data_IF_818111095185
#
_entry.id   IF_818111095185
#
_cell.length_a   1.000
_cell.length_b   1.000
_cell.length_c   1.000
_cell.angle_alpha   90.00
_cell.angle_beta   90.00
_cell.angle_gamma   90.00
#
_symmetry.space_group_name_H-M   'P 1'
#
loop_
_entity.id
_entity.type
_entity.pdbx_description
1 polymer ?
#
# COMPACT_ATOMS: atom_id res chain seq x y z
N UNK A 1 45.20 -41.31 -26.98
CA UNK A 1 45.09 -40.01 -26.93
C UNK A 1 43.50 -40.00 -27.85
N UNK A 2 42.65 -39.99 -27.43
CA UNK A 2 41.85 -39.00 -26.29
C UNK A 2 41.54 -37.93 -27.57
N UNK A 3 40.34 -37.83 -27.44
CA UNK A 3 39.40 -37.17 -28.41
C UNK A 3 38.06 -37.56 -28.67
N UNK A 4 36.98 -37.68 -27.69
CA UNK A 4 36.08 -36.35 -27.28
C UNK A 4 34.89 -36.58 -28.00
N UNK A 5 33.49 -37.66 -27.93
CA UNK A 5 31.93 -37.60 -28.66
C UNK A 5 31.56 -36.63 -26.87
N UNK A 6 31.20 -35.25 -27.80
CA UNK A 6 30.23 -34.59 -26.79
C UNK A 6 28.95 -34.71 -27.22
N UNK A 7 28.24 -35.62 -25.79
CA UNK A 7 27.23 -35.68 -26.18
C UNK A 7 26.12 -33.83 -25.79
N UNK A 8 25.25 -33.74 -26.98
CA UNK A 8 24.37 -32.61 -26.66
C UNK A 8 23.26 -32.96 -25.25
N UNK A 9 23.56 -32.34 -24.37
CA UNK A 9 22.99 -32.20 -23.56
C UNK A 9 21.66 -31.57 -23.60
N UNK A 10 20.70 -32.01 -23.64
CA UNK A 10 19.40 -30.86 -24.01
C UNK A 10 19.06 -30.95 -22.13
N UNK A 11 19.59 -29.64 -22.06
CA UNK A 11 18.91 -28.74 -20.89
C UNK A 11 17.12 -28.52 -20.83
N UNK A 12 16.52 -29.85 -19.75
CA UNK A 12 15.56 -29.25 -19.80
C UNK A 12 14.98 -28.03 -18.50
N UNK A 13 13.87 -27.18 -19.37
CA UNK A 13 14.28 -26.08 -18.35
C UNK A 13 13.01 -26.50 -16.94
N UNK A 14 13.67 -26.23 -16.33
CA UNK A 14 13.18 -26.79 -14.70
C UNK A 14 12.26 -25.94 -14.86
N UNK A 15 10.77 -26.32 -14.44
CA UNK A 15 9.57 -25.58 -13.96
C UNK A 15 10.14 -25.44 -12.43
N UNK A 16 10.10 -24.07 -12.13
CA UNK A 16 9.85 -23.23 -10.71
C UNK A 16 8.94 -24.37 -9.58
N UNK A 17 9.66 -25.18 -8.86
CA UNK A 17 8.78 -25.50 -7.83
C UNK A 17 8.97 -24.32 -6.76
N UNK A 18 6.97 -24.40 -6.51
CA UNK A 18 6.97 -23.23 -5.66
C UNK A 18 6.21 -23.94 -4.46
N UNK A 19 6.09 -24.15 -2.89
CA UNK A 19 6.15 -24.50 -2.04
C UNK A 19 4.62 -23.76 -1.65
N UNK A 20 4.21 -24.72 -1.01
CA UNK A 20 2.56 -24.33 -0.30
C UNK A 20 2.93 -23.07 0.26
N UNK A 21 3.79 -23.05 1.50
CA UNK A 21 3.93 -21.51 2.13
C UNK A 21 4.23 -20.73 1.14
N UNK A 22 4.88 -20.77 0.58
CA UNK A 22 5.02 -19.43 -0.84
C UNK A 22 4.00 -19.20 -1.36
N UNK A 23 2.89 -20.24 -2.02
CA UNK A 23 1.58 -19.87 -2.39
C UNK A 23 0.82 -19.32 -1.62
N UNK A 24 0.95 -19.41 -0.08
CA UNK A 24 0.22 -18.95 0.81
C UNK A 24 0.48 -17.48 1.38
N UNK A 25 1.60 -17.30 1.29
CA UNK A 25 2.56 -16.16 1.85
C UNK A 25 2.26 -14.89 0.41
N UNK A 26 2.21 -15.48 -0.59
CA UNK A 26 1.77 -15.17 -2.23
C UNK A 26 0.44 -14.65 -2.13
N UNK A 27 -0.38 -15.28 -2.31
CA UNK A 27 -2.24 -14.99 -1.97
C UNK A 27 -2.21 -13.95 -0.78
N UNK A 28 -1.51 -13.95 0.21
CA UNK A 28 -1.70 -12.78 1.67
C UNK A 28 -0.94 -11.68 1.25
N UNK A 29 -0.17 -12.32 0.56
CA UNK A 29 0.38 -10.48 -0.28
C UNK A 29 -0.73 -9.84 -1.18
N UNK A 30 -0.64 -10.54 -1.88
CA UNK A 30 -1.47 -9.98 -3.04
C UNK A 30 -2.99 -9.62 -2.57
N UNK A 31 -3.37 -10.23 -1.43
CA UNK A 31 -4.93 -9.31 -0.96
C UNK A 31 -4.88 -8.55 -0.46
N UNK A 32 -3.07 -8.20 0.46
CA UNK A 32 -3.00 -7.31 1.37
C UNK A 32 -2.79 -5.73 0.38
N UNK A 33 -2.36 -6.02 -1.00
CA UNK A 33 -2.22 -5.13 -2.16
C UNK A 33 -3.70 -5.23 -2.41
N UNK A 34 -4.19 -5.94 -3.00
CA UNK A 34 -5.73 -5.57 -3.78
C UNK A 34 -6.61 -4.58 -2.40
N UNK A 35 -6.46 -4.79 -1.28
CA UNK A 35 -7.40 -4.30 0.04
C UNK A 35 -6.99 -2.82 -0.02
N UNK A 36 -5.77 -2.74 0.25
CA UNK A 36 -4.92 -1.29 -0.03
C UNK A 36 -5.49 -0.52 -1.01
N UNK A 37 -5.38 -1.15 -2.33
CA UNK A 37 -6.18 -0.20 -3.55
C UNK A 37 -7.39 0.23 -3.75
N UNK A 38 -8.09 -1.25 -3.36
CA UNK A 38 -9.56 -1.42 -3.11
C UNK A 38 -10.49 -1.18 -2.36
N UNK A 39 -9.93 -1.49 -0.73
CA UNK A 39 -10.74 -1.52 0.22
C UNK A 39 -11.18 -0.48 0.66
N UNK A 40 -10.86 1.22 0.07
CA UNK A 40 -11.14 2.78 0.18
C UNK A 40 -12.46 2.62 -0.31
N UNK A 41 -13.05 1.89 -1.12
CA UNK A 41 -13.98 1.96 -2.01
C UNK A 41 -15.03 0.84 -2.08
N UNK A 42 -16.38 1.13 -2.21
CA UNK A 42 -17.81 0.44 -2.06
C UNK A 42 -17.15 -0.31 -3.65
N UNK A 43 -17.61 -1.92 -3.56
CA UNK A 43 -17.70 -3.03 -4.71
C UNK A 43 -19.23 -2.97 -4.91
N UNK A 44 -20.08 -2.78 -3.75
CA UNK A 44 -21.49 -3.26 -4.07
C UNK A 44 -22.13 -1.70 -4.49
N UNK A 45 -21.99 -0.70 -4.17
CA UNK A 45 -22.67 0.46 -4.71
C UNK A 45 -22.14 1.74 -5.61
N UNK A 46 -22.48 2.53 -6.61
CA UNK A 46 -22.23 3.19 -7.33
C UNK A 46 -21.84 4.45 -6.54
N UNK A 47 -20.27 4.89 -6.74
CA UNK A 47 -19.95 6.02 -5.51
C UNK A 47 -20.82 7.56 -5.95
N UNK A 48 -21.82 7.69 -7.30
CA UNK A 48 -22.08 9.07 -7.29
C UNK A 48 -23.30 9.10 -6.88
N UNK A 49 -23.73 8.45 -5.88
CA UNK A 49 -24.57 9.19 -5.22
C UNK A 49 -23.70 9.80 -3.99
N UNK A 50 -22.47 9.58 -3.42
CA UNK A 50 -21.75 10.03 -2.64
C UNK A 50 -21.07 11.61 -2.86
N UNK A 51 -21.80 11.94 -4.21
CA UNK A 51 -20.83 13.53 -4.87
C UNK A 51 -19.33 13.22 -5.48
N UNK A 52 -18.66 14.26 -5.13
CA UNK A 52 -17.31 14.42 -5.90
C UNK A 52 -16.86 13.66 -4.32
N UNK A 53 -16.29 12.49 -4.54
CA UNK A 53 -15.04 11.69 -3.56
C UNK A 53 -14.19 12.55 -3.07
N UNK A 54 -13.80 12.22 -1.97
CA UNK A 54 -11.97 12.90 -2.05
C UNK A 54 -11.14 12.19 -2.44
N UNK A 55 -11.28 10.62 -2.27
CA UNK A 55 -10.29 10.23 -3.10
C UNK A 55 -11.39 8.65 -3.15
N UNK A 56 -10.82 8.07 -4.71
CA UNK A 56 -11.71 6.55 -4.43
C UNK A 56 -10.62 5.75 -6.01
N UNK A 57 -11.09 4.77 -5.64
CA UNK A 57 -10.45 3.56 -6.93
C UNK A 57 -11.01 3.95 -8.36
N UNK A 58 -10.77 4.00 -9.61
CA UNK A 58 -11.18 4.17 -10.37
C UNK A 58 -10.59 3.54 -11.42
N UNK A 59 -11.65 3.16 -12.94
CA UNK A 59 -11.11 2.52 -14.11
C UNK A 59 -11.93 3.37 -15.08
N UNK A 60 -11.06 3.56 -16.36
CA UNK A 60 -11.99 4.01 -17.64
C UNK A 60 -11.96 2.96 -18.38
N UNK A 61 -12.78 3.15 -19.38
CA UNK A 61 -13.47 1.78 -20.31
C UNK A 61 -13.39 1.85 -21.19
N UNK A 62 -12.09 1.55 -22.08
CA UNK A 62 -11.85 1.46 -23.21
C UNK A 62 -12.63 0.81 -24.82
N UNK A 63 -13.29 0.51 -24.33
CA UNK A 63 -14.63 -0.45 -24.50
C UNK A 63 -15.93 0.48 -24.88
N UNK A 64 -16.18 1.41 -23.72
CA UNK A 64 -17.22 2.54 -24.40
C UNK A 64 -17.13 3.70 -24.36
N UNK A 65 -15.50 4.21 -23.91
CA UNK A 65 -14.81 5.84 -24.48
C UNK A 65 -13.45 5.37 -25.00
N UNK A 66 -13.40 4.97 -26.12
CA UNK A 66 -12.22 4.66 -26.91
C UNK A 66 -11.41 5.60 -27.39
N UNK A 67 -10.66 5.87 -27.76
CA UNK A 67 -9.48 6.99 -28.33
C UNK A 67 -10.09 7.56 -29.38
N UNK A 68 -10.54 9.21 -29.16
CA UNK A 68 -11.28 10.14 -29.76
C UNK A 68 -12.68 10.33 -29.13
N UNK A 69 -12.76 9.25 -28.39
CA UNK A 69 -14.69 9.73 -27.55
C UNK A 69 -13.72 10.97 -26.42
N UNK A 70 -15.30 11.23 -25.45
CA UNK A 70 -15.03 11.48 -23.93
C UNK A 70 -14.44 10.92 -23.25
N UNK A 71 -13.02 11.29 -22.64
CA UNK A 71 -13.37 10.40 -21.67
C UNK A 71 -13.90 10.44 -20.32
N UNK A 72 -14.11 9.56 -19.68
CA UNK A 72 -14.70 8.96 -18.76
C UNK A 72 -14.11 7.93 -17.63
N UNK A 73 -14.49 7.92 -16.60
CA UNK A 73 -14.20 7.44 -15.32
C UNK A 73 -15.29 6.55 -13.94
N UNK A 74 -15.12 5.63 -13.98
CA UNK A 74 -16.17 4.54 -13.53
C UNK A 74 -15.61 3.84 -12.39
N UNK A 75 -16.49 4.43 -11.09
CA UNK A 75 -16.01 3.30 -9.89
C UNK A 75 -15.87 1.79 -9.61
N UNK A 76 -14.94 1.04 -8.52
CA UNK A 76 -15.38 -0.17 -8.49
C UNK A 76 -16.30 -0.82 -8.77
N UNK A 77 -17.80 -0.50 -7.84
CA UNK A 77 -18.57 -1.18 -7.99
C UNK A 77 -19.55 -0.96 -9.64
N UNK A 78 -19.04 0.00 -10.38
CA UNK A 78 -19.29 -0.20 -11.66
C UNK A 78 -18.54 -0.63 -12.70
N UNK A 79 -17.00 -1.39 -12.37
CA UNK A 79 -16.18 -1.71 -13.09
C UNK A 79 -16.78 -3.66 -13.43
N UNK A 80 -17.30 -3.83 -11.93
CA UNK A 80 -17.78 -5.28 -11.74
C UNK A 80 -19.06 -5.43 -12.72
N UNK A 81 -20.31 -4.71 -12.26
CA UNK A 81 -21.55 -4.79 -12.35
C UNK A 81 -21.79 -4.20 -13.60
N UNK A 82 -21.59 -2.95 -13.90
CA UNK A 82 -21.43 -2.48 -15.47
C UNK A 82 -20.66 -2.75 -16.79
N UNK A 83 -19.84 -3.06 -16.21
CA UNK A 83 -18.12 -3.48 -17.49
C UNK A 83 -17.63 -4.24 -17.04
N UNK A 84 -17.93 -5.30 -16.11
CA UNK A 84 -17.16 -6.46 -16.40
C UNK A 84 -16.66 -7.58 -17.21
N UNK A 85 -17.11 -7.24 -18.68
CA UNK A 85 -16.82 -7.69 -19.57
C UNK A 85 -15.84 -7.00 -20.54
N UNK A 86 -15.96 -5.68 -20.11
CA UNK A 86 -15.27 -4.18 -20.82
C UNK A 86 -13.61 -4.47 -20.76
N UNK A 87 -12.93 -4.19 -21.55
CA UNK A 87 -11.56 -3.50 -21.33
C UNK A 87 -11.29 -2.69 -20.75
N UNK A 88 -10.67 -2.68 -19.35
CA UNK A 88 -10.67 -1.55 -18.12
C UNK A 88 -9.30 -1.29 -18.21
N UNK A 89 -8.99 -0.28 -18.16
CA UNK A 89 -7.74 0.69 -17.54
C UNK A 89 -7.93 0.86 -16.12
N UNK A 90 -6.96 0.31 -15.09
CA UNK A 90 -7.02 0.61 -13.75
C UNK A 90 -6.20 1.96 -13.44
N UNK A 91 -7.03 3.22 -12.94
CA UNK A 91 -6.04 4.27 -12.51
C UNK A 91 -5.49 4.68 -11.31
N UNK A 92 -6.04 3.64 -10.56
CA UNK A 92 -5.90 3.44 -9.03
C UNK A 92 -6.76 4.82 -8.63
N UNK A 93 -6.13 5.73 -7.35
CA UNK A 93 -6.88 6.41 -6.62
C UNK A 93 -6.74 7.80 -7.49
N UNK A 94 -8.26 8.40 -7.81
CA UNK A 94 -8.20 9.63 -8.30
C UNK A 94 -8.90 10.55 -7.19
N UNK A 95 -8.42 11.63 -7.05
CA UNK A 95 -9.01 13.22 -6.21
C UNK A 95 -10.75 13.67 -6.90
N UNK A 96 -11.41 13.91 -5.77
CA UNK A 96 -12.78 14.54 -6.20
C UNK A 96 -13.31 14.37 -7.72
N UNK A 97 -13.19 12.99 -7.46
CA UNK A 97 -14.08 12.60 -8.86
C UNK A 97 -15.25 11.84 -8.08
N UNK A 98 -16.74 11.95 -9.46
CA UNK A 98 -17.67 11.04 -9.23
C UNK A 98 -18.18 10.95 -10.63
N UNK A 99 -18.25 9.42 -9.96
CA UNK A 99 -18.59 8.14 -11.28
C UNK A 99 -19.09 8.42 -12.42
N UNK A 100 -18.77 8.15 -13.61
CA UNK A 100 -19.37 8.87 -15.16
C UNK A 100 -20.46 7.73 -15.47
N UNK A 101 -20.05 6.06 -14.85
CA UNK A 101 -20.99 5.21 -15.47
C UNK A 101 -22.54 6.03 -15.82
N UNK A 102 -22.75 5.34 -17.09
CA UNK A 102 -24.26 5.47 -17.76
C UNK A 102 -24.84 6.81 -18.09
N UNK A 103 -23.68 7.74 -17.94
CA UNK A 103 -24.28 9.38 -18.15
C UNK A 103 -23.77 9.75 -19.32
N UNK A 104 -24.14 10.30 -20.22
CA UNK A 104 -23.88 10.91 -21.86
C UNK A 104 -22.72 10.70 -22.73
N UNK A 105 -21.55 10.47 -21.67
CA UNK A 105 -20.46 10.02 -21.96
C UNK A 105 -20.76 8.64 -22.91
N UNK A 106 -21.25 7.82 -21.95
CA UNK A 106 -22.04 6.41 -22.57
C UNK A 106 -22.83 6.18 -23.86
N UNK A 107 -22.49 5.90 -24.36
CA UNK A 107 -23.69 6.00 -25.96
C UNK A 107 -24.87 5.03 -25.46
N UNK A 108 -24.89 3.83 -25.23
CA UNK A 108 -26.11 3.12 -25.02
C UNK A 108 -26.07 2.29 -23.71
N UNK A 109 -24.77 2.65 -22.65
CA UNK A 109 -24.92 1.46 -21.84
C UNK A 109 -24.97 2.44 -20.94
N UNK A 110 -26.15 2.13 -19.86
CA UNK A 110 -26.81 2.78 -18.33
C UNK A 110 -26.32 1.67 -17.66
N UNK A 111 -26.38 2.91 -16.44
CA UNK A 111 -25.70 2.22 -15.19
C UNK A 111 -26.51 1.54 -14.34
N UNK A 112 -26.11 0.13 -14.21
CA UNK A 112 -27.39 -0.69 -13.36
C UNK A 112 -27.80 -0.44 -11.69
N UNK A 113 -26.28 0.26 -11.40
CA UNK A 113 -26.59 0.17 -9.73
C UNK A 113 -27.55 2.20 -9.79
N UNK A 114 -27.27 2.69 -10.17
CA UNK A 114 -27.40 3.85 -9.85
C UNK A 114 -27.82 4.73 -11.85
N UNK A 115 -29.06 4.70 -12.20
CA UNK A 115 -29.52 4.90 -13.52
C UNK A 115 -29.84 7.06 -13.62
N UNK A 116 -29.81 7.28 -12.61
CA UNK A 116 -30.38 8.64 -12.79
C UNK A 116 -29.19 9.53 -12.55
N UNK A 117 -28.71 10.17 -13.44
CA UNK A 117 -27.65 10.78 -13.40
C UNK A 117 -27.61 12.38 -14.12
N UNK A 118 -26.45 13.47 -13.85
CA UNK A 118 -26.49 14.59 -14.72
C UNK A 118 -25.74 13.76 -15.76
N UNK A 119 -26.33 14.60 -16.87
CA UNK A 119 -25.39 14.53 -17.99
C UNK A 119 -23.88 14.13 -18.25
N UNK A 120 -23.51 15.42 -17.39
CA UNK A 120 -21.74 15.53 -17.06
C UNK A 120 -21.32 15.78 -15.96
N UNK A 121 -20.24 15.58 -15.32
CA UNK A 121 -20.12 15.79 -14.45
C UNK A 121 -18.69 16.96 -14.70
N UNK A 122 -18.72 18.31 -14.24
CA UNK A 122 -18.04 19.17 -14.20
C UNK A 122 -16.87 19.48 -13.77
N UNK A 123 -17.34 19.22 -12.48
CA UNK A 123 -15.82 19.10 -11.50
C UNK A 123 -14.82 18.33 -11.51
N UNK A 124 -15.15 17.07 -12.37
CA UNK A 124 -14.11 15.77 -13.09
C UNK A 124 -12.81 16.23 -13.85
N UNK A 125 -11.94 16.26 -13.64
CA UNK A 125 -10.32 15.90 -14.04
C UNK A 125 -9.83 14.82 -15.04
N UNK A 126 -9.29 14.86 -16.16
CA UNK A 126 -9.38 13.62 -16.89
C UNK A 126 -7.79 14.07 -17.32
N UNK A 127 -6.88 12.95 -17.80
CA UNK A 127 -5.56 13.12 -17.79
C UNK A 127 -5.55 11.87 -19.73
N UNK A 128 -4.46 11.48 -19.70
CA UNK A 128 -4.35 11.17 -21.00
C UNK A 128 -4.44 9.43 -20.05
N UNK A 129 -4.28 9.11 -18.80
CA UNK A 129 -5.17 7.59 -18.40
C UNK A 129 -5.92 6.90 -18.91
N UNK A 130 -7.14 7.92 -18.71
CA UNK A 130 -7.89 7.29 -18.77
C UNK A 130 -8.34 6.80 -20.42
N UNK A 131 -7.42 7.30 -21.06
CA UNK A 131 -6.82 6.49 -22.35
C UNK A 131 -5.76 5.40 -22.88
N UNK A 132 -5.34 4.56 -21.49
CA UNK A 132 -4.65 4.20 -21.12
C UNK A 132 -3.03 4.56 -21.60
N UNK A 133 -2.79 5.89 -21.71
CA UNK A 133 -1.68 6.50 -22.08
C UNK A 133 -1.13 7.21 -20.75
N UNK A 134 0.40 7.02 -20.70
CA UNK A 134 1.21 7.32 -19.53
C UNK A 134 2.52 7.94 -19.76
N UNK A 135 2.99 9.16 -18.93
CA UNK A 135 4.11 9.59 -18.88
C UNK A 135 4.14 10.79 -19.81
N UNK A 136 5.52 11.15 -20.23
CA UNK A 136 5.35 12.21 -21.19
C UNK A 136 5.78 11.70 -22.42
N UNK A 137 6.23 10.10 -22.56
CA UNK A 137 6.43 9.50 -23.36
C UNK A 137 5.04 8.90 -24.69
N UNK A 138 3.82 9.32 -23.59
CA UNK A 138 2.48 8.52 -23.97
C UNK A 138 2.61 7.51 -24.57
N UNK A 139 3.14 6.27 -23.68
CA UNK A 139 2.80 4.89 -23.89
C UNK A 139 2.03 4.04 -23.31
N UNK A 140 1.51 3.06 -23.57
CA UNK A 140 0.89 2.42 -22.57
C UNK A 140 1.45 1.50 -21.62
N UNK A 141 0.53 0.64 -20.60
CA UNK A 141 1.44 -0.02 -19.40
C UNK A 141 0.56 -1.15 -19.11
N UNK A 142 0.73 -2.19 -19.01
CA UNK A 142 2.55 -2.71 -19.62
C UNK A 142 2.14 -2.37 -21.25
N UNK A 143 3.47 -1.81 -21.35
CA UNK A 143 3.81 -2.06 -23.21
C UNK A 143 4.66 -3.01 -23.55
N UNK A 144 4.13 -3.49 -25.10
CA UNK A 144 4.55 -4.65 -25.36
C UNK A 144 5.60 -4.55 -25.97
N UNK A 145 6.38 -3.57 -26.37
CA UNK A 145 7.42 -2.59 -27.16
C UNK A 145 8.06 -2.10 -26.24
N UNK A 146 8.08 -2.01 -25.26
CA UNK A 146 9.05 -1.56 -24.40
C UNK A 146 9.90 -2.70 -23.25
N UNK A 147 10.98 -2.83 -24.06
CA UNK A 147 11.76 -3.93 -23.16
C UNK A 147 12.48 -3.66 -21.45
N UNK A 148 12.34 -2.36 -21.67
CA UNK A 148 13.05 -1.90 -20.18
C UNK A 148 11.79 -2.02 -19.16
N UNK A 149 11.80 -2.53 -18.05
CA UNK A 149 10.68 -2.51 -17.03
C UNK A 149 10.96 -1.54 -16.35
N UNK A 150 9.94 -0.95 -15.49
CA UNK A 150 10.26 0.46 -14.70
C UNK A 150 9.08 0.57 -14.09
N UNK A 151 9.15 0.86 -13.01
CA UNK A 151 8.55 1.07 -12.12
C UNK A 151 7.52 2.53 -11.94
N UNK A 152 6.33 2.58 -12.79
CA UNK A 152 6.02 3.91 -12.71
C UNK A 152 5.36 4.25 -11.06
N UNK A 153 5.78 5.72 -11.04
CA UNK A 153 5.03 6.45 -10.08
C UNK A 153 3.96 7.84 -10.29
N UNK A 154 3.62 7.78 -9.66
CA UNK A 154 2.32 8.65 -9.62
C UNK A 154 2.86 10.23 -9.06
N UNK A 155 2.49 11.32 -10.26
CA UNK A 155 2.68 12.70 -9.88
C UNK A 155 1.56 12.69 -8.52
N UNK A 156 1.68 13.23 -7.20
CA UNK A 156 0.65 13.87 -6.88
C UNK A 156 -0.10 15.03 -6.75
N UNK A 157 0.13 15.97 -7.60
CA UNK A 157 -0.41 16.96 -8.35
C UNK A 157 -1.15 17.04 -9.57
N UNK A 158 -0.76 16.55 -10.48
CA UNK A 158 -1.45 16.11 -11.60
C UNK A 158 -2.45 14.66 -11.91
N UNK A 159 -1.92 13.70 -10.91
CA UNK A 159 -2.39 12.19 -10.38
C UNK A 159 -1.76 11.62 -11.77
N UNK A 160 -1.36 11.77 -12.74
CA UNK A 160 -0.19 11.36 -13.75
C UNK A 160 0.34 10.22 -13.48
N UNK A 161 0.92 9.23 -14.25
CA UNK A 161 2.11 8.30 -13.72
C UNK A 161 3.39 8.34 -14.77
N UNK A 162 4.01 8.46 -14.13
CA UNK A 162 5.50 8.11 -14.89
C UNK A 162 6.30 7.47 -14.85
N UNK A 163 7.15 6.51 -15.84
CA UNK A 163 8.08 6.02 -16.06
C UNK A 163 9.54 6.76 -15.26
N UNK A 164 10.00 5.97 -14.47
CA UNK A 164 11.35 6.31 -13.70
C UNK A 164 12.55 7.44 -14.05
N UNK A 165 12.95 6.98 -15.53
CA UNK A 165 13.64 7.22 -16.11
C UNK A 165 13.60 8.49 -16.78
N UNK A 166 11.81 8.91 -17.10
CA UNK A 166 11.16 10.49 -17.42
C UNK A 166 11.35 11.02 -16.31
N UNK A 167 11.49 11.22 -15.51
CA UNK A 167 11.54 12.16 -13.89
C UNK A 167 12.69 13.02 -14.38
N UNK A 168 13.91 12.87 -15.05
CA UNK A 168 15.08 13.62 -14.75
C UNK A 168 15.75 13.59 -13.57
N UNK A 169 15.02 12.54 -12.90
CA UNK A 169 16.15 12.41 -11.88
C UNK A 169 15.81 10.95 -11.30
N UNK A 170 17.30 9.96 -10.79
CA UNK A 170 17.33 8.90 -10.41
C UNK A 170 16.21 8.86 -9.35
N UNK A 171 15.16 7.91 -9.57
CA UNK A 171 14.06 7.47 -8.30
C UNK A 171 14.71 7.04 -7.11
N UNK A 172 14.57 7.71 -5.77
CA UNK A 172 14.88 6.88 -4.32
C UNK A 172 14.34 5.44 -4.41
N UNK A 173 15.17 4.69 -3.54
CA UNK A 173 14.93 3.72 -3.54
C UNK A 173 13.22 3.29 -2.95
N UNK A 174 12.75 2.22 -3.20
CA UNK A 174 11.14 2.36 -2.62
C UNK A 174 11.10 2.10 -1.42
N UNK A 175 10.39 2.81 -0.46
CA UNK A 175 10.00 2.93 0.96
C UNK A 175 11.00 4.42 0.99
N UNK A 176 11.89 4.65 0.71
CA UNK A 176 13.13 6.01 0.66
C UNK A 176 11.78 7.12 0.69
N UNK A 177 10.74 7.27 -0.24
CA UNK A 177 9.72 8.56 -0.36
C UNK A 177 8.62 8.19 -0.07
N UNK A 178 7.53 8.88 -0.06
CA UNK A 178 6.20 9.01 0.31
C UNK A 178 5.34 9.31 -0.96
N UNK A 179 5.71 10.08 -1.23
CA UNK A 179 4.87 11.03 -2.65
C UNK A 179 5.89 11.80 -3.77
N UNK A 180 5.89 11.87 -4.86
CA UNK A 180 6.61 12.35 -5.92
C UNK A 180 5.74 13.47 -6.06
N UNK A 181 6.31 14.83 -7.12
CA UNK A 181 5.89 15.49 -7.62
C UNK A 181 7.02 15.94 -9.20
N UNK A 182 5.96 15.53 -10.07
CA UNK A 182 6.90 15.83 -11.53
C UNK A 182 7.64 16.89 -12.00
N UNK A 183 8.52 17.34 -12.29
CA UNK A 183 9.10 18.34 -13.35
C UNK A 183 8.06 19.70 -13.66
N UNK A 184 7.05 18.69 -14.29
CA UNK A 184 5.81 20.42 -14.85
C UNK A 184 4.73 20.43 -13.96
N UNK A 185 4.86 19.82 -13.03
CA UNK A 185 3.92 20.23 -11.66
C UNK A 185 4.98 20.87 -10.48
N UNK A 186 6.42 21.11 -10.45
CA UNK A 186 7.19 21.53 -9.54
C UNK A 186 7.73 22.95 -10.17
N UNK A 187 7.58 23.05 -11.44
CA UNK A 187 7.34 24.71 -12.44
C UNK A 187 6.15 24.94 -12.17
N UNK A 188 5.09 24.50 -12.10
CA UNK A 188 3.65 25.09 -12.05
C UNK A 188 3.80 25.80 -9.72
N UNK A 189 3.89 24.61 -9.35
CA UNK A 189 3.98 24.58 -7.73
C UNK A 189 5.54 25.50 -7.42
N UNK A 190 6.09 26.15 -8.04
CA UNK A 190 7.42 26.89 -7.94
C UNK A 190 7.61 27.22 -6.47
N UNK A 191 6.60 27.74 -5.49
CA UNK A 191 6.56 27.39 -4.29
C UNK A 191 7.19 26.94 -3.37
N UNK A 192 7.45 25.32 -4.36
CA UNK A 192 7.85 23.91 -3.62
C UNK A 192 9.59 23.72 -3.35
N UNK A 193 9.95 24.43 -4.08
CA UNK A 193 11.36 24.49 -4.39
C UNK A 193 11.73 24.66 -3.38
N UNK A 194 11.29 26.08 -2.27
CA UNK A 194 11.81 26.49 -0.82
C UNK A 194 11.32 25.50 0.02
N UNK A 195 10.35 24.57 -0.13
CA UNK A 195 10.67 23.38 0.85
C UNK A 195 11.63 22.46 0.57
N UNK A 196 11.52 21.79 -0.52
CA UNK A 196 12.35 21.19 -1.57
C UNK A 196 13.84 20.64 -1.21
N UNK A 197 14.53 22.39 -0.62
CA UNK A 197 16.08 22.47 -0.43
C UNK A 197 16.26 21.71 0.98
N UNK A 198 15.20 21.50 2.17
CA UNK A 198 15.39 21.16 3.29
C UNK A 198 14.73 19.58 3.30
N UNK A 199 13.32 19.39 2.66
CA UNK A 199 12.77 17.91 3.30
C UNK A 199 12.53 17.12 2.04
N UNK A 200 13.33 17.79 0.75
CA UNK A 200 13.39 16.74 -0.50
C UNK A 200 14.03 15.26 -0.25
N UNK A 201 13.84 13.62 -0.40
CA UNK A 201 14.64 13.27 -0.37
C UNK A 201 15.72 13.13 -1.35
N UNK A 202 17.24 13.16 -0.89
CA UNK A 202 18.36 12.90 -2.24
C UNK A 202 18.82 11.85 -1.36
N UNK A 203 19.11 11.25 -3.18
CA UNK A 203 20.53 9.95 -3.06
C UNK A 203 21.71 10.65 -2.30
N UNK A 204 22.07 10.31 -1.07
CA UNK A 204 23.79 10.72 -1.24
C UNK A 204 24.27 9.45 -1.90
N UNK A 205 24.70 10.10 -2.82
CA UNK A 205 25.48 8.71 -4.15
C UNK A 205 26.81 9.08 -2.94
N UNK A 206 27.51 8.41 -2.37
CA UNK A 206 28.46 8.53 -2.10
C UNK A 206 29.74 8.31 -2.85
N UNK A 207 29.99 9.19 -3.84
CA UNK A 207 30.75 9.71 -4.75
C UNK A 207 30.62 11.08 -5.55
N UNK A 208 30.38 11.55 -4.43
CA UNK A 208 30.95 13.43 -4.93
C UNK A 208 31.25 14.30 -4.10
N UNK A 209 32.19 14.27 -3.45
CA UNK A 209 32.40 15.21 -2.27
C UNK A 209 33.57 15.97 -2.45
N UNK A 210 34.00 16.14 -3.80
CA UNK A 210 35.37 17.10 -4.35
C UNK A 210 35.23 18.24 -4.77
N UNK A 211 34.33 19.17 -3.88
CA UNK A 211 34.27 20.56 -4.19
C UNK A 211 33.62 22.07 -2.94
N UNK A 212 34.60 21.69 -1.86
CA UNK A 212 34.70 22.85 -1.19
C UNK A 212 35.76 23.43 -1.09
N UNK A 213 35.68 24.85 -1.39
CA UNK A 213 36.65 25.40 -1.80
C UNK A 213 36.85 26.46 0.02
N UNK A 214 38.16 26.39 -0.11
CA UNK A 214 39.04 26.91 1.13
C UNK A 214 38.52 27.93 2.13
N UNK A 215 38.66 28.57 2.64
CA UNK A 215 39.30 29.23 3.61
C UNK A 215 40.21 28.87 5.14
N UNK A 216 41.65 29.22 4.92
CA UNK A 216 42.57 29.51 6.15
C UNK A 216 42.59 28.64 7.29
N UNK A 217 43.48 27.93 7.61
CA UNK A 217 44.26 28.41 8.57
C UNK A 217 44.96 27.52 9.58
N UNK A 218 46.17 26.65 10.02
CA UNK A 218 46.70 26.58 10.95
C UNK A 218 46.66 25.44 11.72
N UNK A 219 47.47 24.72 12.54
CA UNK A 219 49.07 23.89 11.41
C UNK A 219 48.82 23.00 12.45
N UNK A 220 49.69 21.99 11.93
CA UNK A 220 51.01 21.00 11.98
C UNK A 220 50.71 19.71 13.39
N UNK A 221 50.97 18.54 13.60
CA UNK A 221 51.77 17.35 13.25
C UNK A 221 51.42 16.16 13.08
N UNK A 222 52.08 15.33 12.57
CA UNK A 222 52.40 14.21 12.05
C UNK A 222 52.62 13.06 13.25
N UNK A 223 52.35 11.80 13.43
CA UNK A 223 53.18 11.03 13.87
C UNK A 223 52.66 9.63 13.82
N UNK A 224 53.48 8.87 12.33
CA UNK A 224 53.38 7.04 12.47
C UNK A 224 52.47 6.02 13.01
N UNK A 225 51.91 5.53 11.99
CA UNK A 225 51.68 3.87 11.71
C UNK A 225 52.76 3.42 11.97
N UNK A 226 52.62 1.96 12.66
CA UNK A 226 52.86 0.83 11.57
C UNK A 226 51.93 -0.42 11.91
N UNK A 227 51.87 -1.09 10.47
CA UNK A 227 51.47 -2.33 10.43
C UNK A 227 51.84 -3.52 10.80
N UNK A 228 50.66 -4.70 11.11
CA UNK A 228 51.29 -6.55 10.99
C UNK A 228 51.11 -6.67 12.11
N UNK A 229 50.30 -8.13 12.60
CA UNK A 229 49.28 -8.76 11.38
C UNK A 229 49.15 -10.26 12.47
N UNK A 230 48.27 -11.02 11.27
CA UNK A 230 47.55 -12.41 11.57
C UNK A 230 47.08 -13.16 12.85
N UNK A 231 45.98 -13.33 12.72
CA UNK A 231 45.31 -14.67 13.02
C UNK A 231 45.60 -15.84 14.12
N UNK A 232 44.23 -15.51 14.98
CA UNK A 232 43.86 -17.25 15.47
C UNK A 232 42.62 -17.13 15.45
N UNK A 233 41.78 -18.40 15.58
CA UNK A 233 40.24 -19.05 15.51
C UNK A 233 40.38 -18.83 17.27
N UNK A 234 38.79 -19.28 17.36
CA UNK A 234 37.82 -19.76 18.60
C UNK A 234 36.90 -19.54 18.61
N UNK A 235 35.96 -20.30 18.24
CA UNK A 235 34.45 -20.56 18.76
C UNK A 235 34.34 -19.99 20.35
N UNK A 236 33.19 -19.50 20.45
CA UNK A 236 32.14 -20.39 21.66
C UNK A 236 31.08 -19.26 21.89
N UNK A 237 29.77 -19.41 22.02
CA UNK A 237 28.27 -19.19 22.50
C UNK A 237 28.25 -18.46 23.54
N UNK A 238 27.57 -17.74 24.01
CA UNK A 238 27.14 -17.34 25.37
C UNK A 238 25.70 -17.29 25.56
N UNK A 239 25.06 -18.47 26.57
CA UNK A 239 23.87 -18.55 27.16
C UNK A 239 22.83 -17.30 28.05
N UNK A 240 21.82 -17.48 28.26
CA UNK A 240 21.27 -17.28 28.71
C UNK A 240 21.16 -17.12 30.24
N UNK A 241 20.65 -16.31 31.40
CA UNK A 241 19.94 -16.91 32.41
C UNK A 241 19.10 -16.14 32.55
N UNK A 242 17.54 -16.69 32.87
CA UNK A 242 16.02 -16.52 33.67
C UNK A 242 16.23 -16.31 35.23
N UNK A 243 15.56 -16.12 35.59
CA UNK A 243 14.85 -16.32 37.39
C UNK A 243 15.66 -15.29 38.22
N UNK A 244 14.43 -15.04 39.09
CA UNK A 244 12.79 -15.11 39.54
C UNK A 244 12.51 -14.95 40.73
N UNK A 245 11.62 -14.11 41.15
CA UNK A 245 10.37 -14.82 42.77
C UNK A 245 9.97 -13.51 42.54
N UNK A 246 8.38 -13.89 42.62
CA UNK A 246 7.14 -12.97 43.07
C UNK A 246 6.94 -12.78 45.22
N UNK A 247 5.97 -12.07 45.13
CA UNK A 247 5.12 -12.31 46.29
C UNK A 247 3.60 -11.31 46.10
N UNK A 248 2.97 -12.08 46.55
CA UNK A 248 1.07 -11.82 46.18
C UNK A 248 0.67 -11.07 48.26
N UNK A 249 -0.58 -9.96 48.03
CA UNK A 249 -1.13 -10.39 48.97
C UNK A 249 -2.76 -9.86 48.54
N UNK A 250 -4.01 -10.79 48.76
CA UNK A 250 -5.73 -10.32 48.56
C UNK A 250 -5.99 -10.00 49.74
N UNK A 251 -7.37 -9.19 49.56
CA UNK A 251 -8.62 -9.78 49.72
C UNK A 251 -9.64 -9.20 49.47
N UNK A 252 -11.02 -9.28 49.01
CA UNK A 252 -12.10 -9.47 48.85
C UNK A 252 -13.00 -8.03 48.29
N UNK A 253 -14.41 -8.43 47.94
CA UNK A 253 -15.46 -8.84 47.71
C UNK A 253 -16.72 -7.63 47.97
N UNK A 254 -17.84 -7.57 47.69
CA UNK A 254 -19.23 -8.16 47.14
C UNK A 254 -20.00 -7.50 45.74
N UNK A 255 -20.16 -7.94 44.95
CA UNK A 255 -21.45 -8.22 44.03
C UNK A 255 -22.48 -6.91 44.10
N UNK A 256 -23.39 -6.57 42.65
CA UNK A 256 -23.88 -7.33 42.24
C UNK A 256 -24.80 -6.91 41.08
N UNK A 257 -24.82 -7.37 40.16
CA UNK A 257 -26.41 -7.15 39.43
C UNK A 257 -26.75 -5.65 38.28
N UNK A 258 -26.32 -6.17 36.78
CA UNK A 258 -26.98 -5.54 35.81
C UNK A 258 -29.03 -5.56 35.71
N UNK A 259 -29.65 -5.06 34.92
CA UNK A 259 -29.30 -4.66 33.63
C UNK A 259 -29.90 -3.53 32.86
N UNK A 260 -29.83 -3.07 31.54
CA UNK A 260 -30.83 -2.88 30.67
C UNK A 260 -31.66 -1.84 30.79
N UNK A 261 -31.91 -0.83 29.45
CA UNK A 261 -32.32 -0.16 28.52
C UNK A 261 -33.83 0.88 28.78
N UNK A 262 -33.74 1.54 27.60
CA UNK A 262 -34.78 2.95 27.53
C UNK A 262 -34.24 4.54 27.61
N UNK A 263 -34.01 5.16 27.32
CA UNK A 263 -34.53 6.07 25.99
C UNK A 263 -34.89 7.53 26.24
N UNK A 264 -34.67 8.29 24.74
CA UNK A 264 -35.07 9.46 24.48
C UNK A 264 -34.82 11.12 25.24
N UNK A 265 -34.01 11.48 24.48
CA UNK A 265 -34.53 13.28 24.34
C UNK A 265 -34.28 14.05 25.14
N UNK A 266 -33.25 15.64 24.53
CA UNK A 266 -33.65 16.53 24.98
C UNK A 266 -34.01 17.41 26.23
N UNK A 267 -32.79 18.37 26.44
CA UNK A 267 -33.47 20.04 26.65
C UNK A 267 -31.78 21.00 26.51
N UNK A 268 -31.80 21.33 25.76
CA UNK A 268 -31.40 23.06 25.65
C UNK A 268 -30.42 23.80 26.89
N UNK A 269 -29.59 24.87 26.19
CA UNK A 269 -29.56 26.07 26.50
C UNK A 269 -28.41 26.68 25.91
N UNK A 270 -29.52 27.42 24.79
CA UNK A 270 -28.52 28.59 24.12
C UNK A 270 -28.24 29.59 25.27
N UNK A 271 -26.94 30.29 24.99
CA UNK A 271 -27.19 31.93 25.05
C UNK A 271 -26.34 32.34 24.59
N UNK A 272 -26.31 33.79 23.65
CA UNK A 272 -25.66 34.13 22.54
C UNK A 272 -24.87 35.49 23.25
N UNK A 273 -23.65 35.46 22.86
CA UNK A 273 -22.40 36.96 22.15
C UNK A 273 -22.57 38.25 23.30
N UNK A 274 -21.30 38.35 23.51
CA UNK A 274 -20.92 39.80 23.84
C UNK A 274 -19.76 39.80 23.07
N UNK A 275 -19.39 40.34 21.74
CA UNK A 275 -18.22 40.67 20.90
C UNK A 275 -17.35 41.64 21.92
N UNK A 276 -16.13 41.55 21.94
CA UNK A 276 -14.86 42.48 22.29
C UNK A 276 -13.64 41.57 21.38
N UNK A 277 -13.94 42.98 20.25
CA UNK A 277 -12.73 42.88 19.54
C UNK A 277 -11.31 43.14 19.98
N UNK A 278 -10.43 41.59 20.21
CA UNK A 278 -9.16 42.13 20.42
C UNK A 278 -8.49 41.60 19.58
N UNK A 279 -8.31 42.48 18.52
CA UNK A 279 -7.34 42.90 17.51
C UNK A 279 -5.98 41.80 17.75
N UNK A 280 -5.80 40.61 18.11
CA UNK A 280 -4.54 39.59 18.31
C UNK A 280 -4.12 39.50 16.76
N UNK A 281 -3.62 40.56 15.76
CA UNK A 281 -2.80 39.97 14.95
C UNK A 281 -1.17 39.68 15.70
N UNK A 282 -1.18 38.87 15.88
CA UNK A 282 0.13 37.73 16.34
C UNK A 282 0.86 37.39 14.89
N UNK A 283 1.80 38.20 15.03
CA UNK A 283 3.25 38.52 13.90
C UNK A 283 3.48 36.91 13.55
N UNK A 284 3.04 35.78 13.68
CA UNK A 284 3.59 34.45 13.13
C UNK A 284 4.12 34.86 11.64
N UNK A 285 5.46 34.56 11.44
CA UNK A 285 5.90 34.84 9.96
C UNK A 285 5.44 33.80 9.35
N UNK A 286 5.07 34.14 8.00
CA UNK A 286 5.09 33.12 6.89
C UNK A 286 6.25 32.27 7.01
N UNK A 287 6.44 31.13 7.18
CA UNK A 287 7.43 30.28 6.99
C UNK A 287 7.67 29.70 5.28
N UNK A 288 6.67 30.22 4.55
CA UNK A 288 7.41 30.29 3.39
C UNK A 288 8.12 31.37 3.15
N UNK A 289 7.62 32.31 3.59
CA UNK A 289 8.82 33.69 2.89
C UNK A 289 9.58 33.37 3.59
N UNK A 290 9.65 32.83 4.54
CA UNK A 290 11.44 32.71 5.48
C UNK A 290 12.23 31.71 4.45
N UNK A 291 11.28 30.66 4.47
CA UNK A 291 12.11 29.45 2.96
C UNK A 291 12.72 30.30 1.73
N UNK A 292 11.61 31.02 1.43
CA UNK A 292 12.34 31.69 0.44
C UNK A 292 13.47 32.69 0.16
N UNK A 293 13.22 33.54 1.41
CA UNK A 293 14.68 34.32 2.08
C UNK A 293 16.19 33.38 2.09
N UNK A 294 16.10 32.07 1.72
CA UNK A 294 17.50 31.23 1.19
C UNK A 294 17.34 31.11 0.33
N UNK A 295 18.51 30.85 0.25
CA UNK A 295 19.23 30.61 -1.60
C UNK A 295 18.71 28.93 -1.62
N UNK A 296 17.78 28.80 -2.93
CA UNK A 296 17.59 27.46 -3.33
C UNK A 296 17.75 27.07 -4.70
N UNK A 297 17.99 26.03 -5.11
CA UNK A 297 17.93 25.87 -6.79
C UNK A 297 16.93 25.12 -7.28
N UNK A 298 16.07 25.43 -8.69
CA UNK A 298 15.03 25.05 -8.91
C UNK A 298 15.71 24.14 -9.77
N UNK A 299 15.96 23.15 -9.57
CA UNK A 299 16.23 22.24 -10.78
C UNK A 299 15.10 21.56 -11.91
N UNK A 300 15.48 20.93 -12.97
CA UNK A 300 14.47 21.02 -13.89
C UNK A 300 13.92 19.23 -13.60
N UNK A 301 13.73 19.04 -12.74
CA UNK A 301 13.61 17.35 -12.22
C UNK A 301 12.30 17.31 -11.37
N UNK A 302 11.82 15.90 -11.36
CA UNK A 302 11.17 15.56 -10.45
C UNK A 302 11.59 15.88 -8.73
N UNK A 303 10.72 16.05 -8.04
CA UNK A 303 11.36 15.88 -6.35
C UNK A 303 9.96 14.99 -6.01
N UNK A 304 10.86 14.11 -4.43
CA UNK A 304 10.80 13.19 -4.00
C UNK A 304 10.50 13.50 -2.47
N UNK A 305 9.70 13.54 -1.51
CA UNK A 305 8.91 13.75 -0.70
C UNK A 305 8.94 12.75 0.41
N UNK A 306 9.89 12.98 1.70
CA UNK A 306 9.62 12.15 3.05
C UNK A 306 7.78 11.81 3.50
N UNK A 307 7.98 10.75 4.15
CA UNK A 307 6.57 10.83 5.03
C UNK A 307 6.67 11.92 6.00
N UNK A 308 4.95 12.69 5.72
CA UNK A 308 4.67 13.81 6.03
C UNK A 308 5.12 15.02 6.31
N UNK A 309 5.56 15.18 5.00
CA UNK A 309 6.30 16.12 4.27
C UNK A 309 4.93 17.46 4.28
N UNK A 310 3.79 17.26 4.13
CA UNK A 310 2.42 17.75 3.89
C UNK A 310 2.38 19.01 5.12
N UNK A 311 2.68 18.11 6.46
CA UNK A 311 2.66 18.93 8.00
C UNK A 311 3.94 19.73 8.08
N UNK A 312 4.95 20.14 6.74
CA UNK A 312 5.59 21.09 6.91
C UNK A 312 5.41 22.38 5.69
N UNK A 313 4.10 22.53 5.43
CA UNK A 313 3.49 23.65 4.60
C UNK A 313 3.61 24.44 5.14
N UNK A 314 3.24 25.73 5.28
CA UNK A 314 2.88 26.89 5.56
C UNK A 314 1.42 27.23 5.12
N UNK A 315 0.47 27.13 6.69
CA UNK A 315 -0.73 27.67 6.46
C UNK A 315 -0.98 29.04 6.65
N UNK A 316 -0.83 30.22 6.62
CA UNK A 316 -0.92 31.04 6.75
C UNK A 316 -1.92 31.65 5.51
N UNK A 317 -2.67 32.93 6.07
CA UNK A 317 -3.53 33.64 4.63
C UNK A 317 -3.16 33.36 3.48
N UNK A 318 -1.97 33.71 3.19
CA UNK A 318 -1.18 34.08 2.57
C UNK A 318 -0.97 33.12 1.56
N UNK A 319 -0.80 32.10 2.13
CA UNK A 319 -0.47 30.73 1.62
C UNK A 319 -1.08 29.73 1.02
N UNK A 320 -2.54 29.90 2.07
CA UNK A 320 -3.84 29.05 1.55
C UNK A 320 -4.68 29.77 0.40
N UNK A 321 -4.45 31.31 0.45
CA UNK A 321 -5.09 32.16 -0.51
C UNK A 321 -3.94 31.12 -2.13
N UNK A 322 -2.83 31.31 -2.15
CA UNK A 322 -2.00 31.06 -2.98
C UNK A 322 -2.60 29.07 -3.72
N UNK A 323 -2.29 28.66 -2.51
CA UNK A 323 -2.44 26.87 -2.71
C UNK A 323 -4.05 27.06 -3.75
N UNK A 324 -4.95 27.76 -3.51
CA UNK A 324 -6.44 27.89 -3.67
C UNK A 324 -5.97 28.30 -4.80
N UNK A 325 -5.78 29.20 -5.56
CA UNK A 325 -5.08 29.87 -6.44
C UNK A 325 -4.38 28.73 -7.48
N UNK A 326 -3.54 28.06 -7.21
CA UNK A 326 -3.40 27.11 -8.17
C UNK A 326 -3.79 25.48 -7.97
N UNK A 327 -5.10 25.55 -7.10
CA UNK A 327 -5.87 24.63 -7.04
C UNK A 327 -5.08 23.64 -6.78
N UNK A 328 -4.57 23.61 -5.11
CA UNK A 328 -3.62 22.63 -4.81
C UNK A 328 -3.50 23.01 -3.22
N UNK A 329 -4.62 23.26 -2.71
CA UNK A 329 -5.49 23.33 -1.20
C UNK A 329 -4.94 21.85 -0.73
N UNK A 330 -5.72 20.65 -1.53
CA UNK A 330 -5.27 19.59 -1.54
C UNK A 330 -3.87 18.84 -0.47
N UNK A 331 -2.71 20.05 -0.52
CA UNK A 331 -1.30 19.69 -0.25
C UNK A 331 -1.33 19.62 1.12
N UNK A 332 -2.34 20.32 1.71
CA UNK A 332 -2.28 20.85 3.70
C UNK A 332 -3.42 19.57 3.74
N UNK A 333 -4.34 18.58 3.19
CA UNK A 333 -4.57 18.01 4.05
C UNK A 333 -4.33 16.84 3.78
N UNK A 334 -3.66 15.98 4.93
CA UNK A 334 -2.90 14.50 5.55
C UNK A 334 -3.60 13.14 5.06
N UNK A 335 -4.86 13.53 5.06
CA UNK A 335 -5.86 12.63 4.93
C UNK A 335 -6.39 12.27 3.32
N UNK A 336 -5.76 12.95 2.11
CA UNK A 336 -5.79 13.04 1.22
C UNK A 336 -5.00 11.79 0.14
N UNK A 337 -3.81 11.82 0.88
CA UNK A 337 -2.52 10.80 0.88
C UNK A 337 -3.35 9.93 -0.05
N UNK A 338 -2.30 8.73 -0.81
CA UNK A 338 -2.75 7.61 -0.91
C UNK A 338 -2.91 6.56 0.10
N UNK A 339 -1.53 6.75 0.47
CA UNK A 339 -0.84 6.12 2.23
C UNK A 339 -2.35 6.22 3.22
N UNK A 340 -2.94 7.49 2.99
CA UNK A 340 -4.40 7.74 4.01
C UNK A 340 -5.60 7.03 3.40
N UNK A 341 -5.50 6.86 2.29
CA UNK A 341 -6.48 6.31 1.55
C UNK A 341 -6.70 4.51 1.54
N UNK A 342 -4.74 4.07 1.46
CA UNK A 342 -4.63 2.61 1.68
C UNK A 342 -5.10 2.06 2.81
N UNK A 343 -4.57 2.87 4.20
CA UNK A 343 -4.93 2.79 5.41
C UNK A 343 -6.19 2.46 5.73
N UNK A 344 -7.44 3.31 5.38
CA UNK A 344 -8.26 3.32 5.63
C UNK A 344 -8.99 1.94 4.81
N UNK A 345 -8.69 1.20 3.58
CA UNK A 345 -9.10 0.12 3.54
C UNK A 345 -8.56 -0.59 4.19
N UNK A 346 -7.32 -1.14 4.53
CA UNK A 346 -6.89 -1.79 5.32
C UNK A 346 -7.65 -1.82 6.98
N UNK A 347 -7.98 -0.73 7.58
CA UNK A 347 -8.59 -0.70 8.73
C UNK A 347 -10.42 -1.25 8.59
N UNK A 348 -10.85 -0.65 7.34
CA UNK A 348 -12.34 -1.29 6.97
C UNK A 348 -12.24 -2.64 7.11
N UNK A 349 -11.30 -3.28 6.51
CA UNK A 349 -10.84 -4.87 6.02
C UNK A 349 -10.72 -5.78 7.30
N UNK A 350 -9.62 -4.85 8.14
CA UNK A 350 -10.04 -5.32 9.45
C UNK A 350 -10.61 -5.79 10.30
N UNK A 351 -11.69 -4.51 10.41
CA UNK A 351 -13.44 -4.79 11.05
C UNK A 351 -13.93 -5.79 10.58
N UNK A 352 -13.81 -5.93 9.19
CA UNK A 352 -14.78 -6.84 8.05
C UNK A 352 -13.98 -8.71 8.64
N UNK A 353 -12.66 -8.16 8.87
CA UNK A 353 -12.38 -9.72 8.92
C UNK A 353 -12.54 -10.23 10.29
N UNK A 354 -13.78 -10.10 10.57
CA UNK A 354 -14.18 -11.29 11.55
C UNK A 354 -14.24 -12.75 10.53
N UNK A 355 -12.98 -13.21 10.91
CA UNK A 355 -12.55 -14.47 9.75
C UNK A 355 -13.57 -15.65 10.15
N UNK A 356 -14.30 -16.10 9.13
CA UNK A 356 -15.94 -16.48 9.43
C UNK A 356 -15.30 -18.24 9.96
N UNK A 357 -14.25 -18.54 9.83
CA UNK A 357 -13.54 -19.82 10.39
C UNK A 357 -12.90 -19.23 12.43
N UNK A 358 -12.59 -18.07 12.13
CA UNK A 358 -12.44 -17.36 13.50
C UNK A 358 -13.56 -17.34 14.50
N UNK A 359 -14.73 -16.37 14.04
CA UNK A 359 -16.08 -16.86 14.13
C UNK A 359 -16.47 -18.37 14.67
N UNK A 360 -16.38 -18.90 13.64
CA UNK A 360 -17.00 -20.68 13.63
C UNK A 360 -16.19 -20.96 14.98
N UNK A 361 -14.49 -20.69 14.93
CA UNK A 361 -14.11 -21.48 16.63
C UNK A 361 -14.92 -20.77 17.24
N UNK A 362 -14.56 -19.78 17.53
CA UNK A 362 -15.38 -18.82 18.64
C UNK A 362 -16.67 -19.32 19.39
N UNK A 363 -17.21 -19.53 18.21
CA UNK A 363 -18.73 -20.64 18.89
C UNK A 363 -18.65 -21.65 18.70
N UNK A 364 -17.51 -22.45 18.80
CA UNK A 364 -17.37 -23.45 18.81
C UNK A 364 -17.17 -23.86 20.75
N UNK A 365 -18.21 -24.97 21.18
CA UNK A 365 -16.85 -24.88 22.70
C UNK A 365 -15.38 -25.34 22.86
N UNK A 366 -14.79 -24.99 23.59
CA UNK A 366 -13.26 -24.86 24.34
C UNK A 366 -12.51 -26.68 23.95
N UNK A 367 -13.40 -27.37 23.94
CA UNK A 367 -12.70 -28.95 23.59
C UNK A 367 -12.71 -28.85 22.06
N UNK A 368 -13.83 -28.52 21.24
CA UNK A 368 -14.22 -28.55 20.31
C UNK A 368 -13.38 -27.88 19.26
N UNK A 369 -12.89 -26.39 19.59
CA UNK A 369 -11.75 -25.68 19.48
C UNK A 369 -10.24 -26.53 19.22
N UNK A 370 -10.14 -27.24 20.51
CA UNK A 370 -8.41 -27.48 20.76
C UNK A 370 -8.70 -28.70 20.13
N UNK A 371 -9.59 -29.53 19.73
CA UNK A 371 -9.65 -30.75 18.82
C UNK A 371 -9.35 -30.16 17.32
N UNK A 372 -10.26 -29.22 17.17
CA UNK A 372 -10.07 -28.96 15.35
C UNK A 372 -8.53 -28.63 15.21
N UNK A 373 -7.75 -27.70 16.36
CA UNK A 373 -6.73 -27.10 15.96
C UNK A 373 -5.76 -28.06 16.01
N UNK A 374 -5.91 -29.24 16.80
CA UNK A 374 -4.88 -30.42 17.13
C UNK A 374 -5.17 -31.05 15.70
N UNK A 375 -6.19 -31.43 15.00
CA UNK A 375 -6.52 -32.04 13.79
C UNK A 375 -5.78 -31.52 12.44
N UNK A 376 -5.77 -30.27 12.26
CA UNK A 376 -5.67 -29.19 11.65
C UNK A 376 -3.94 -29.29 11.91
N UNK A 377 -3.40 -29.07 12.98
CA UNK A 377 -1.80 -29.29 13.21
C UNK A 377 -1.79 -30.82 12.49
N UNK A 378 -2.27 -31.42 12.62
CA UNK A 378 -1.69 -32.81 12.63
C UNK A 378 -1.52 -32.91 11.14
N UNK A 379 -2.11 -31.95 10.09
CA UNK A 379 -2.92 -32.30 9.35
C UNK A 379 -1.76 -31.80 8.18
N UNK A 380 -1.66 -30.54 8.64
CA UNK A 380 -0.53 -29.54 8.14
C UNK A 380 0.82 -30.37 8.19
N UNK A 381 1.35 -30.80 9.42
CA UNK A 381 2.36 -31.47 9.57
C UNK A 381 2.34 -32.53 8.74
N UNK A 382 1.46 -33.52 8.71
CA UNK A 382 1.70 -34.90 7.81
C UNK A 382 1.75 -34.64 6.40
N UNK A 383 1.12 -33.56 5.77
CA UNK A 383 0.57 -32.93 4.36
C UNK A 383 2.49 -32.52 3.71
N UNK A 384 3.03 -31.84 5.22
CA UNK A 384 4.27 -30.58 5.11
C UNK A 384 5.79 -31.91 4.64
N UNK A 385 5.09 -33.15 6.02
CA UNK A 385 6.69 -34.45 5.54
C UNK A 385 5.91 -34.91 4.23
N UNK A 386 5.10 -35.50 4.14
CA UNK A 386 4.74 -36.25 2.61
C UNK A 386 4.95 -35.07 1.10
N UNK A 387 4.83 -34.09 1.36
CA UNK A 387 5.34 -33.14 0.10
C UNK A 387 6.81 -33.14 0.20
N UNK A 388 7.30 -32.72 1.47
CA UNK A 388 9.20 -32.43 1.71
C UNK A 388 9.85 -33.68 0.77
N UNK A 389 9.11 -35.02 0.44
CA UNK A 389 9.68 -36.64 -0.35
C UNK A 389 9.85 -36.00 -1.76
N UNK A 390 8.94 -35.13 -2.47
CA UNK A 390 8.92 -34.70 -3.47
C UNK A 390 9.76 -33.96 -4.07
N UNK A 391 9.74 -32.77 -2.85
CA UNK A 391 10.82 -31.75 -3.00
C UNK A 391 12.90 -32.57 -2.97
N UNK A 392 13.01 -33.12 -2.08
CA UNK A 392 14.28 -33.91 -1.73
C UNK A 392 14.26 -34.85 -2.80
N UNK A 393 13.45 -35.54 -3.65
CA UNK A 393 13.38 -36.28 -4.93
C UNK A 393 13.50 -35.64 -5.97
N UNK A 394 12.76 -34.32 -6.26
CA UNK A 394 13.14 -33.73 -7.44
C UNK A 394 11.83 -33.80 -7.93
N UNK A 395 10.94 -34.36 -7.77
CA UNK A 395 9.38 -34.97 -8.10
C UNK A 395 8.64 -34.22 -8.56
N UNK A 396 7.92 -34.08 -9.42
CA UNK A 396 6.52 -33.25 -9.96
C UNK A 396 5.28 -33.86 -8.74
N UNK A 397 5.06 -33.36 -7.66
CA UNK A 397 3.62 -33.81 -7.38
C UNK A 397 2.11 -33.74 -8.26
N UNK A 398 1.64 -34.51 -8.46
CA UNK A 398 0.48 -35.08 -9.19
C UNK A 398 -0.85 -34.89 -8.35
N UNK A 399 -2.04 -34.59 -9.12
CA UNK A 399 -3.06 -34.99 -8.31
C UNK A 399 -2.97 -36.50 -7.70
N UNK A 400 -2.67 -37.55 -8.63
CA UNK A 400 -2.96 -39.06 -7.86
C UNK A 400 -1.95 -38.96 -6.34
N UNK A 401 -0.81 -38.35 -5.87
CA UNK A 401 -0.02 -38.44 -5.26
C UNK A 401 -0.57 -37.34 -3.55
N UNK A 402 -1.41 -36.48 -4.02
CA UNK A 402 -2.65 -35.47 -3.01
C UNK A 402 -3.59 -36.57 -3.15
N UNK A 403 -4.41 -36.87 -3.72
CA UNK A 403 -5.39 -38.34 -3.50
C UNK A 403 -4.99 -39.29 -2.64
N UNK A 404 -3.91 -39.73 -2.65
CA UNK A 404 -2.87 -40.71 -2.50
C UNK A 404 -3.16 -40.35 -0.77
N UNK A 405 -2.29 -39.27 -0.21
CA UNK A 405 -2.10 -39.03 0.76
C UNK A 405 -3.18 -38.69 1.91
N UNK A 406 -4.54 -37.94 1.06
CA UNK A 406 -5.67 -38.11 1.95
C UNK A 406 -6.00 -39.78 2.17
N UNK A 407 -6.00 -40.38 1.27
CA UNK A 407 -6.52 -42.23 1.80
C UNK A 407 -5.98 -42.24 2.91
N UNK A 408 -4.32 -42.29 2.46
CA UNK A 408 -3.33 -42.81 3.74
C UNK A 408 -3.91 -41.88 5.22
N UNK A 409 -4.29 -40.89 5.22
CA UNK A 409 -4.18 -40.16 6.08
C UNK A 409 -5.44 -40.34 7.28
N UNK A 410 -6.28 -40.64 6.69
CA UNK A 410 -7.62 -41.13 6.48
C UNK A 410 -8.15 -42.59 6.95
N UNK A 411 -6.97 -42.93 6.55
CA UNK A 411 -6.75 -44.60 7.03
C UNK A 411 -6.10 -44.21 8.48
N UNK A 412 -5.10 -43.77 8.39
CA UNK A 412 -4.46 -43.72 9.87
C UNK A 412 -5.40 -42.78 10.44
N UNK A 413 -6.37 -42.03 10.98
CA UNK A 413 -7.02 -41.66 11.32
C UNK A 413 -7.82 -42.17 11.74
N UNK A 414 -8.51 -43.14 10.77
CA UNK A 414 -9.61 -44.39 11.58
C UNK A 414 -8.87 -44.91 12.18
N UNK A 415 -7.32 -45.76 12.41
CA UNK A 415 -6.94 -46.63 13.32
C UNK A 415 -6.71 -46.28 14.43
N UNK A 416 -6.16 -44.95 14.40
CA UNK A 416 -6.28 -44.47 15.62
C UNK A 416 -7.18 -44.55 16.37
N UNK A 417 -8.59 -44.19 16.01
CA UNK A 417 -10.24 -43.59 16.89
C UNK A 417 -10.45 -45.18 17.11
N UNK A 418 -10.14 -46.18 16.34
CA UNK A 418 -10.52 -47.59 16.69
C UNK A 418 -10.04 -48.58 17.84
N UNK A 419 -8.31 -47.25 18.10
CA UNK A 419 -7.84 -48.12 19.23
C UNK A 419 -8.08 -47.77 20.66
N UNK A 420 -9.39 -47.06 20.86
CA UNK A 420 -9.82 -46.65 22.05
C UNK A 420 -10.95 -47.16 22.66
N UNK A 421 -10.65 -48.42 22.70
CA UNK A 421 -11.51 -49.38 23.43
C UNK A 421 -11.17 -49.27 25.17
N UNK A 422 -11.79 -48.50 25.25
CA UNK A 422 -12.21 -48.52 27.08
C UNK A 422 -12.60 -49.38 27.95
N UNK A 423 -11.94 -50.65 27.91
CA UNK A 423 -12.19 -51.89 28.96
C UNK A 423 -12.56 -51.09 30.05
N UNK A 424 -13.73 -51.20 31.07
CA UNK A 424 -13.70 -51.28 32.86
C UNK A 424 -13.56 -52.31 33.09
N UNK A 425 -12.64 -52.07 34.01
CA UNK A 425 -12.09 -53.26 35.15
C UNK A 425 -12.45 -52.50 36.79
#
# INVERSE_FOLDING_TARGET
MAGAEGSAGRQSELEPVVSLVDVLEEDEELENEACAVLGGSDSEKCSYSQGSVKRQALYACSTCTPEGEEPAGICLACSYECHGSHKLFELYTKRNFRCDCGNSKFKTLECKLLPDKAKVNSGNKYNDNFFGLYCICKRPYPDPEDEIPDEMIQCVVCEDWFHGRHLGAIPPESGDFQEMVCQACMKRCSFLWAYAAQLAVTKISTEDDGLVRNIDGIGDQEVIKPENGEHQDSTLKEDVPEQGKDDVQEVKAEQNSEPCASSSSESDLQTVFKNESLNAESKSGCKLQELKAKQFIKKDTATYWPLNWRSKLCTCQDCMKMYGDLDVLFLTDEYDTVLAYENKGKIAQATDRSDPLMDTLSSMNRVQQVELICEYNDLKTELKDYLKRFADEGTVVKREDIQQFFEEFQSKKRRRVDGMQYYCS
#
